data_IF_122690179636
#
_entry.id   IF_122690179636
#
_cell.length_a   1.000
_cell.length_b   1.000
_cell.length_c   1.000
_cell.angle_alpha   90.00
_cell.angle_beta   90.00
_cell.angle_gamma   90.00
#
_symmetry.space_group_name_H-M   'P 1'
#
loop_
_entity.id
_entity.type
_entity.pdbx_description
1 polymer ?
#
# COMPACT_ATOMS: atom_id res chain seq x y z
N UNK A 1 39.62 -8.55 -12.58
CA UNK A 1 39.06 -7.73 -12.04
C UNK A 1 38.37 -9.31 -11.51
N UNK A 2 38.38 -8.96 -9.86
CA UNK A 2 38.17 -10.42 -8.88
C UNK A 2 36.20 -10.40 -9.26
N UNK A 3 36.11 -11.94 -9.51
CA UNK A 3 34.43 -12.04 -9.58
C UNK A 3 34.27 -12.28 -8.34
N UNK A 4 34.18 -11.95 -7.34
CA UNK A 4 33.75 -12.13 -6.24
C UNK A 4 32.85 -11.58 -6.05
N UNK A 5 31.34 -11.74 -5.93
CA UNK A 5 30.44 -10.40 -5.33
C UNK A 5 30.71 -9.64 -4.86
N UNK A 6 30.31 -8.39 -4.42
CA UNK A 6 30.18 -6.98 -3.76
C UNK A 6 29.49 -7.64 -2.46
N UNK A 7 30.28 -6.82 -1.74
CA UNK A 7 29.34 -6.80 -0.09
C UNK A 7 27.84 -6.72 -0.19
N UNK A 8 27.44 -7.03 0.27
CA UNK A 8 25.81 -6.01 1.01
C UNK A 8 25.93 -4.66 0.45
N UNK A 9 26.58 -3.94 1.48
CA UNK A 9 26.80 -2.72 2.04
C UNK A 9 27.26 -1.62 0.05
N UNK A 10 28.07 -2.68 -0.38
CA UNK A 10 28.66 -2.14 -2.05
C UNK A 10 27.75 -2.28 -3.00
N UNK A 11 26.69 -2.81 -2.73
CA UNK A 11 25.97 -3.35 -3.72
C UNK A 11 24.55 -1.80 -4.01
N UNK A 12 24.27 -0.81 -3.41
CA UNK A 12 23.50 -0.27 -3.66
C UNK A 12 22.18 -0.29 -2.95
N UNK A 13 21.21 0.38 -3.48
CA UNK A 13 19.98 -0.02 -3.11
C UNK A 13 19.69 -1.18 -3.95
N UNK A 14 18.41 -1.97 -3.73
CA UNK A 14 18.05 -3.06 -4.11
C UNK A 14 17.12 -2.61 -5.67
N UNK A 15 17.47 -3.39 -6.13
CA UNK A 15 16.96 -3.18 -7.78
C UNK A 15 15.31 -3.89 -7.99
N UNK A 16 14.87 -2.53 -8.00
CA UNK A 16 13.28 -2.50 -7.63
C UNK A 16 12.64 -3.30 -8.82
N UNK A 17 13.20 -3.02 -10.07
CA UNK A 17 12.83 -3.89 -11.36
C UNK A 17 12.42 -5.39 -10.60
N UNK A 18 13.30 -6.35 -9.78
CA UNK A 18 12.82 -7.59 -9.63
C UNK A 18 11.54 -7.71 -8.64
N UNK A 19 11.35 -6.65 -8.31
CA UNK A 19 10.17 -6.76 -7.58
C UNK A 19 8.38 -6.36 -7.66
N UNK A 20 9.13 -5.81 -8.97
CA UNK A 20 7.88 -5.65 -9.72
C UNK A 20 6.71 -5.92 -10.52
N UNK A 21 5.36 -5.85 -10.57
CA UNK A 21 4.30 -6.36 -10.87
C UNK A 21 4.42 -7.06 -12.06
N UNK A 22 4.55 -7.92 -12.83
CA UNK A 22 4.46 -8.52 -14.23
C UNK A 22 4.15 -7.72 -15.33
N UNK A 23 3.00 -7.34 -14.91
CA UNK A 23 1.77 -6.32 -15.74
C UNK A 23 2.16 -4.67 -15.65
N UNK A 24 3.11 -4.33 -14.78
CA UNK A 24 3.54 -3.38 -14.82
C UNK A 24 4.74 -3.08 -15.40
N UNK A 25 5.49 -4.39 -15.30
CA UNK A 25 6.96 -4.22 -16.07
C UNK A 25 6.30 -4.75 -17.58
N UNK A 26 5.64 -5.23 -18.26
CA UNK A 26 5.11 -5.07 -19.55
C UNK A 26 4.79 -3.92 -20.17
N UNK A 27 3.98 -3.21 -19.05
CA UNK A 27 3.18 -2.12 -19.65
C UNK A 27 3.63 -0.52 -18.84
N UNK A 28 4.82 -0.82 -18.61
CA UNK A 28 5.93 0.40 -18.37
C UNK A 28 5.70 1.04 -18.96
N UNK A 29 5.01 2.90 -18.73
CA UNK A 29 4.97 3.82 -19.08
C UNK A 29 3.66 3.84 -20.24
N UNK A 30 2.77 2.70 -20.70
CA UNK A 30 1.73 2.59 -21.48
C UNK A 30 0.41 2.77 -20.66
N UNK A 31 0.41 3.04 -19.80
CA UNK A 31 -0.92 3.29 -18.98
C UNK A 31 -1.84 4.64 -19.50
N UNK A 32 -2.62 4.16 -20.08
CA UNK A 32 -3.49 5.24 -20.61
C UNK A 32 -5.50 5.84 -19.57
N UNK A 33 -5.39 4.92 -18.84
CA UNK A 33 -6.43 5.46 -17.39
C UNK A 33 -6.37 4.67 -16.46
N UNK A 34 -6.83 5.52 -15.44
CA UNK A 34 -6.54 5.46 -13.57
C UNK A 34 -7.89 5.42 -12.95
N UNK A 35 -8.83 4.47 -13.28
CA UNK A 35 -10.13 4.67 -12.93
C UNK A 35 -10.94 3.92 -11.22
N UNK A 36 -11.52 4.87 -11.18
CA UNK A 36 -12.08 4.08 -9.62
C UNK A 36 -13.16 3.89 -9.39
N UNK A 37 -13.15 2.68 -8.99
CA UNK A 37 -14.26 1.66 -8.91
C UNK A 37 -14.75 1.83 -7.53
N UNK A 38 -14.47 1.80 -6.84
CA UNK A 38 -14.85 1.98 -5.27
C UNK A 38 -13.78 2.82 -4.45
N UNK A 39 -14.40 3.16 -3.21
CA UNK A 39 -13.08 3.66 -2.21
C UNK A 39 -11.89 2.58 -2.12
N UNK A 40 -10.58 3.02 -2.05
CA UNK A 40 -9.59 2.55 -2.11
C UNK A 40 -9.11 1.35 -3.20
N UNK A 41 -10.16 1.30 -4.59
CA UNK A 41 -9.81 0.31 -5.54
C UNK A 41 -10.09 1.10 -6.91
N UNK A 42 -8.68 0.99 -7.37
CA UNK A 42 -8.40 1.54 -8.61
C UNK A 42 -8.45 0.52 -9.50
N UNK A 43 -8.94 0.54 -10.90
CA UNK A 43 -8.47 -0.14 -11.97
C UNK A 43 -7.48 0.29 -12.89
N UNK A 44 -6.45 0.42 -13.34
CA UNK A 44 -5.00 0.90 -14.51
C UNK A 44 -5.18 0.25 -15.13
N UNK A 45 -5.67 0.96 -16.67
CA UNK A 45 -5.81 0.20 -18.27
C UNK A 45 -4.32 0.45 -18.74
N UNK A 46 -4.28 -0.15 -19.58
CA UNK A 46 -2.77 0.01 -20.38
C UNK A 46 -3.37 0.15 -21.93
N UNK A 47 -2.60 0.83 -22.88
CA UNK A 47 -2.87 0.59 -23.86
C UNK A 47 -2.74 -0.40 -24.70
N UNK A 48 -2.29 -1.72 -24.27
CA UNK A 48 -2.06 -3.55 -24.60
C UNK A 48 -3.61 -4.12 -24.50
N UNK A 49 -4.62 -3.19 -23.63
CA UNK A 49 -5.85 -3.66 -22.92
C UNK A 49 -5.66 -4.45 -21.40
N UNK A 50 -4.45 -4.17 -21.42
CA UNK A 50 -4.38 -5.48 -20.08
C UNK A 50 -4.55 -4.14 -18.81
N UNK A 51 -4.93 -5.22 -18.08
CA UNK A 51 -5.69 -4.27 -16.38
C UNK A 51 -4.67 -4.83 -15.31
N UNK A 52 -4.71 -3.57 -14.64
CA UNK A 52 -4.24 -4.05 -13.33
C UNK A 52 -4.71 -3.41 -12.01
N UNK A 53 -5.50 -4.34 -11.34
CA UNK A 53 -6.07 -3.49 -9.95
C UNK A 53 -5.23 -3.34 -8.71
N UNK A 54 -5.79 -2.33 -8.53
CA UNK A 54 -5.05 -1.33 -6.78
C UNK A 54 -5.81 -1.55 -5.86
N UNK A 55 -5.79 -2.18 -5.02
CA UNK A 55 -6.52 -1.94 -3.43
C UNK A 55 -5.76 -1.32 -2.56
N UNK A 56 -6.07 0.18 -1.76
CA UNK A 56 -5.17 0.65 -1.20
C UNK A 56 -6.09 0.38 0.33
N UNK A 57 -5.24 0.01 1.20
CA UNK A 57 -5.82 -0.06 2.44
C UNK A 57 -5.48 1.06 3.57
N UNK A 58 -5.58 1.81 4.68
CA UNK A 58 -4.98 2.10 5.55
C UNK A 58 -4.53 1.60 6.78
N UNK A 59 -3.10 1.37 6.87
CA UNK A 59 -2.18 0.58 7.59
C UNK A 59 -1.48 1.61 8.38
N UNK A 60 -1.42 0.76 9.86
CA UNK A 60 -0.65 1.39 11.51
C UNK A 60 0.86 1.35 10.61
N UNK A 61 1.22 2.50 11.58
CA UNK A 61 2.98 2.38 11.13
C UNK A 61 3.40 1.61 11.88
N UNK A 62 3.05 0.91 12.96
CA UNK A 62 3.61 0.02 13.64
C UNK A 62 3.07 -1.31 13.79
N UNK A 63 3.70 -1.88 13.04
CA UNK A 63 3.40 -3.64 13.28
C UNK A 63 3.83 -4.55 13.84
N UNK A 64 3.17 -5.55 13.90
CA UNK A 64 3.82 -6.64 14.89
C UNK A 64 4.42 -7.59 13.38
N UNK A 65 5.20 -8.88 13.65
CA UNK A 65 5.65 -9.55 12.91
C UNK A 65 4.41 -10.36 12.50
N UNK A 66 3.85 -10.80 13.69
CA UNK A 66 2.30 -11.32 12.30
C UNK A 66 0.84 -10.72 12.09
N UNK A 67 1.03 -9.74 11.87
CA UNK A 67 -0.03 -8.84 11.34
C UNK A 67 0.96 -8.76 9.81
N UNK A 68 2.27 -8.71 9.54
CA UNK A 68 3.20 -8.36 8.56
C UNK A 68 3.38 -9.99 7.64
N UNK A 69 3.43 -10.83 8.65
CA UNK A 69 3.14 -12.29 8.21
C UNK A 69 1.58 -12.42 6.86
N UNK A 70 0.88 -12.06 7.92
CA UNK A 70 -0.69 -11.91 7.56
C UNK A 70 -1.34 -10.69 6.17
N UNK A 71 -0.34 -9.78 6.54
CA UNK A 71 -0.44 -9.38 4.86
C UNK A 71 0.46 -10.01 3.50
N UNK A 72 1.58 -10.38 3.96
CA UNK A 72 1.98 -11.63 2.86
C UNK A 72 1.10 -12.99 2.75
N UNK A 73 0.81 -13.71 3.09
CA UNK A 73 -0.05 -14.40 3.18
C UNK A 73 -1.14 -13.89 2.16
N UNK A 74 -2.06 -12.83 2.52
CA UNK A 74 -3.21 -12.35 1.59
C UNK A 74 -2.57 -11.70 0.48
N UNK A 75 -1.51 -11.31 0.55
CA UNK A 75 -0.97 -11.07 -0.86
C UNK A 75 -0.30 -12.02 -1.87
N UNK A 76 0.59 -13.26 -1.13
CA UNK A 76 0.49 -14.60 -1.81
C UNK A 76 -0.50 -15.00 -2.51
N UNK A 77 -1.89 -15.13 -1.82
CA UNK A 77 -2.97 -15.62 -2.36
C UNK A 77 -3.46 -15.22 -3.13
N UNK A 78 -3.91 -13.78 -3.58
CA UNK A 78 -4.32 -12.86 -4.25
C UNK A 78 -3.94 -11.73 -5.19
N UNK A 79 -2.77 -11.71 -4.74
CA UNK A 79 -1.82 -10.92 -5.65
C UNK A 79 -0.25 -11.38 -6.38
N UNK A 80 -0.71 -12.70 -6.52
CA UNK A 80 1.07 -12.81 -6.68
C UNK A 80 2.23 -12.70 -5.97
N UNK A 81 1.98 -12.15 -4.61
CA UNK A 81 3.03 -11.81 -3.57
C UNK A 81 3.40 -10.58 -4.26
N UNK A 82 2.39 -9.53 -5.04
CA UNK A 82 3.03 -8.26 -5.31
C UNK A 82 2.18 -7.34 -3.92
N UNK A 83 3.01 -6.69 -3.39
CA UNK A 83 2.34 -5.28 -2.90
C UNK A 83 3.63 -3.80 -2.67
N UNK A 84 2.62 -2.85 -2.05
CA UNK A 84 3.73 -1.92 -2.22
C UNK A 84 3.33 -0.97 -0.77
N UNK A 85 4.11 -0.68 -0.42
CA UNK A 85 4.10 0.77 0.61
C UNK A 85 3.94 2.03 -0.15
N UNK A 86 3.18 2.63 0.38
CA UNK A 86 3.01 4.45 -0.34
C UNK A 86 3.59 5.33 0.63
N UNK A 87 3.75 6.62 -0.09
CA UNK A 87 4.47 7.82 0.76
C UNK A 87 3.93 8.11 2.03
N UNK A 88 2.88 7.37 2.21
CA UNK A 88 2.13 8.03 3.06
C UNK A 88 1.78 6.67 4.13
N UNK A 89 2.49 5.69 3.95
CA UNK A 89 2.51 4.29 4.85
C UNK A 89 1.57 3.39 4.60
N UNK A 90 0.42 3.76 3.51
CA UNK A 90 -0.54 2.52 3.36
C UNK A 90 -0.33 1.63 2.68
N UNK A 91 -0.74 0.43 2.42
CA UNK A 91 -0.76 -0.83 1.71
C UNK A 91 -1.69 -0.89 0.70
N UNK A 92 -0.77 -0.98 -0.30
CA UNK A 92 -1.75 -1.28 -1.55
C UNK A 92 -1.36 -2.14 -1.95
N UNK A 93 -2.27 -3.20 -2.44
CA UNK A 93 -2.13 -5.02 -3.39
C UNK A 93 -1.95 -4.45 -4.77
N UNK A 94 -1.59 -5.31 -5.03
CA UNK A 94 -1.36 -5.11 -6.59
C UNK A 94 -1.97 -6.46 -7.45
N UNK A 95 -3.56 -6.49 -8.01
CA UNK A 95 -4.19 -7.75 -8.66
C UNK A 95 -4.59 -7.55 -9.82
N UNK A 96 -3.74 -8.61 -10.29
CA UNK A 96 -3.76 -8.90 -11.85
C UNK A 96 -4.93 -9.58 -12.66
N UNK A 97 -5.73 -10.27 -12.16
CA UNK A 97 -6.75 -11.06 -11.93
C UNK A 97 -8.08 -10.42 -11.12
N UNK A 98 -8.98 -9.80 -12.21
CA UNK A 98 -10.34 -9.28 -11.51
C UNK A 98 -11.01 -10.17 -10.66
N UNK A 99 -10.83 -11.77 -10.97
CA UNK A 99 -11.91 -12.22 -9.97
C UNK A 99 -11.30 -12.83 -8.45
N UNK A 100 -9.89 -12.29 -8.58
CA UNK A 100 -9.56 -12.25 -7.06
C UNK A 100 -9.97 -10.89 -6.49
N UNK A 101 -10.05 -10.19 -7.00
CA UNK A 101 -10.29 -8.83 -6.40
C UNK A 101 -11.51 -8.72 -5.30
N UNK A 102 -12.67 -9.21 -5.30
CA UNK A 102 -13.64 -9.16 -4.07
C UNK A 102 -13.77 -10.12 -2.75
N UNK A 103 -12.36 -11.30 -3.05
CA UNK A 103 -11.80 -12.06 -2.50
C UNK A 103 -11.03 -11.56 -1.28
N UNK A 104 -9.95 -10.47 -2.23
CA UNK A 104 -8.65 -9.72 -2.11
C UNK A 104 -9.41 -8.25 -1.04
N UNK A 105 -10.93 -8.09 -1.17
CA UNK A 105 -11.63 -6.80 -0.29
C UNK A 105 -11.80 -7.04 0.96
N UNK A 106 -12.32 -8.25 0.87
CA UNK A 106 -13.16 -8.98 1.75
C UNK A 106 -11.61 -9.48 3.07
N UNK A 107 -10.75 -10.14 2.41
CA UNK A 107 -9.63 -10.30 3.35
C UNK A 107 -9.07 -9.37 3.80
N UNK A 108 -8.72 -8.05 3.17
CA UNK A 108 -8.57 -6.65 4.17
C UNK A 108 -9.65 -6.47 4.97
N UNK A 109 -10.54 -5.89 4.60
CA UNK A 109 -11.76 -5.56 5.41
C UNK A 109 -11.98 -6.54 6.45
N UNK A 110 -11.91 -7.85 6.55
CA UNK A 110 -12.29 -8.63 7.47
C UNK A 110 -11.05 -9.48 8.56
N UNK A 111 -10.12 -10.07 7.73
CA UNK A 111 -8.93 -10.44 8.34
C UNK A 111 -7.98 -9.17 8.82
N UNK A 112 -7.58 -8.30 8.21
CA UNK A 112 -6.90 -7.36 8.98
C UNK A 112 -7.73 -5.98 9.42
N UNK A 113 -8.91 -5.93 9.09
CA UNK A 113 -9.51 -4.85 9.97
C UNK A 113 -9.43 -3.58 9.06
N UNK A 114 -8.95 -3.30 7.96
CA UNK A 114 -8.21 -2.24 7.77
C UNK A 114 -9.45 -1.44 6.86
N UNK A 115 -9.25 -0.42 7.08
CA UNK A 115 -10.15 0.59 6.23
C UNK A 115 -9.56 0.94 4.24
N UNK A 116 -10.64 0.46 3.23
CA UNK A 116 -9.79 1.08 2.13
C UNK A 116 -10.68 2.32 1.88
N UNK A 117 -9.48 3.27 1.32
CA UNK A 117 -9.49 4.80 0.94
C UNK A 117 -8.32 4.96 0.32
N UNK A 118 -8.06 6.66 0.74
CA UNK A 118 -6.18 7.29 0.87
C UNK A 118 -5.93 7.42 -1.20
N UNK A 119 -7.55 7.62 -2.03
CA UNK A 119 -7.11 7.08 -3.34
C UNK A 119 -7.47 8.68 -4.12
N UNK A 120 -7.46 9.37 -5.20
CA UNK A 120 -7.47 10.26 -5.44
C UNK A 120 -7.32 11.48 -4.75
N UNK A 121 -7.94 12.75 -5.11
CA UNK A 121 -8.57 13.74 -3.92
C UNK A 121 -8.93 13.62 -2.40
N UNK A 122 -9.37 12.06 -2.10
CA UNK A 122 -9.51 11.87 -1.16
C UNK A 122 -8.15 12.21 0.01
N UNK A 123 -8.89 12.58 1.35
CA UNK A 123 -7.68 12.37 2.47
C UNK A 123 -6.83 11.26 2.61
N UNK A 124 -5.66 11.18 2.65
CA UNK A 124 -4.89 9.89 2.51
C UNK A 124 -4.28 10.17 3.97
N UNK A 125 -3.29 8.80 4.43
CA UNK A 125 -3.29 8.57 5.78
C UNK A 125 -2.14 9.86 6.27
N UNK A 126 -2.19 9.87 7.67
CA UNK A 126 -1.79 11.35 7.98
C UNK A 126 -0.48 10.47 9.06
N UNK A 127 0.96 11.16 8.64
CA UNK A 127 1.98 10.75 9.19
C UNK A 127 2.44 11.46 10.29
N UNK A 128 2.73 10.78 11.47
CA UNK A 128 3.87 11.37 12.83
C UNK A 128 4.77 11.54 13.10
N UNK A 129 5.37 12.07 14.00
CA UNK A 129 6.96 11.51 14.21
C UNK A 129 6.79 10.54 15.47
N UNK A 130 7.35 9.67 15.89
CA UNK A 130 7.59 8.46 16.76
C UNK A 130 6.90 8.66 18.09
N UNK A 131 6.70 10.13 18.95
CA UNK A 131 6.39 11.04 19.87
C UNK A 131 7.06 9.88 20.95
N UNK A 132 5.87 9.81 21.98
CA UNK A 132 6.38 9.33 23.05
C UNK A 132 7.39 8.04 23.13
N UNK A 133 7.23 7.10 21.81
CA UNK A 133 7.41 5.68 21.81
C UNK A 133 9.28 5.52 22.27
N UNK A 134 9.81 7.14 21.33
CA UNK A 134 11.47 7.26 20.71
C UNK A 134 12.07 8.34 21.70
N UNK A 135 10.91 9.74 21.37
CA UNK A 135 11.31 10.77 21.79
C UNK A 135 11.72 10.81 23.13
N UNK A 136 12.88 11.80 23.46
CA UNK A 136 13.37 11.88 25.05
C UNK A 136 13.02 12.84 25.57
N UNK A 137 11.96 13.73 24.60
CA UNK A 137 11.42 14.82 25.21
C UNK A 137 9.83 15.03 24.18
N UNK A 138 9.38 14.42 24.39
CA UNK A 138 7.97 14.73 23.62
C UNK A 138 7.43 15.78 24.45
N UNK A 139 6.90 16.59 23.29
CA UNK A 139 6.42 17.97 23.79
C UNK A 139 5.27 17.37 23.81
N UNK A 140 4.45 16.48 23.25
CA UNK A 140 3.00 16.09 22.68
C UNK A 140 2.41 14.74 22.61
N UNK A 141 1.52 13.94 22.40
CA UNK A 141 0.70 13.03 21.99
C UNK A 141 0.68 12.99 20.77
N UNK A 142 1.84 12.86 19.57
CA UNK A 142 1.25 13.23 18.09
C UNK A 142 0.69 11.77 17.60
N UNK A 143 0.39 10.51 18.62
CA UNK A 143 0.00 9.44 17.98
C UNK A 143 -1.25 9.65 18.36
N UNK A 144 -1.32 10.07 19.60
CA UNK A 144 -3.31 9.94 19.92
C UNK A 144 -3.80 11.03 19.39
N UNK A 145 -3.24 12.04 18.76
CA UNK A 145 -3.70 13.86 18.23
C UNK A 145 -4.30 13.15 16.48
N UNK A 146 -3.05 12.00 16.31
CA UNK A 146 -3.51 11.93 14.60
C UNK A 146 -4.39 10.69 14.31
N UNK A 147 -4.35 9.62 15.70
CA UNK A 147 -5.38 8.57 15.78
C UNK A 147 -6.44 9.37 15.78
N UNK A 148 -6.87 10.63 16.52
CA UNK A 148 -8.19 11.34 17.20
C UNK A 148 -9.21 11.87 15.20
N UNK A 149 -7.92 12.90 14.73
CA UNK A 149 -8.18 12.99 13.50
C UNK A 149 -7.77 12.42 12.62
N UNK A 150 -7.36 11.26 12.41
CA UNK A 150 -7.97 10.01 10.99
C UNK A 150 -9.33 9.55 11.24
N UNK A 151 -9.51 9.74 12.76
CA UNK A 151 -11.21 8.98 12.82
C UNK A 151 -12.36 9.90 12.97
N UNK A 152 -12.35 11.42 12.68
CA UNK A 152 -12.92 12.50 12.63
C UNK A 152 -12.62 12.34 10.90
N UNK A 153 -11.82 11.97 10.33
CA UNK A 153 -11.73 12.16 8.71
C UNK A 153 -11.73 10.86 8.03
N UNK A 154 -12.29 10.18 8.72
CA UNK A 154 -12.48 8.25 8.53
C UNK A 154 -13.26 8.51 7.06
N UNK A 155 -14.19 9.26 7.06
CA UNK A 155 -15.17 9.40 5.75
C UNK A 155 -14.49 10.17 4.40
N UNK A 156 -13.70 11.37 4.70
CA UNK A 156 -12.78 11.30 3.69
C UNK A 156 -11.97 10.99 3.59
N UNK A 157 -11.53 9.89 3.88
CA UNK A 157 -10.39 9.05 3.34
C UNK A 157 -10.93 8.01 2.69
N UNK A 158 -12.09 7.45 3.34
CA UNK A 158 -12.97 6.53 2.18
C UNK A 158 -13.44 6.88 0.61
N UNK A 159 -13.87 8.34 1.09
CA UNK A 159 -14.22 8.96 -0.02
C UNK A 159 -13.98 9.73 -0.46
N UNK A 160 -13.56 10.26 -1.83
CA UNK A 160 -13.25 11.30 -2.76
C UNK A 160 -13.44 13.20 -2.68
N UNK A 161 -14.06 13.19 -1.22
CA UNK A 161 -14.84 14.79 -1.24
C UNK A 161 -13.77 15.22 -0.09
N UNK A 162 -13.14 16.19 -0.85
CA UNK A 162 -12.73 16.95 -0.24
C UNK A 162 -12.99 18.18 -0.84
#
# INVERSE_FOLDING_TARGET
MSDQPLAPRDQGAPDYNKHIHPLMAKNYGQWESHDRLRPGVLVHTAKSGDKLYTVRAGSPRTMSADTVRKVCDIADKYCQGHLRFTSRSNIEFLVGDKNDLDALIKAVEQDLGWPLGGTGPSVSNILHTQGWLHCNLPGSDAAGSVKALMDDLIDEFKNETL
#
